data_IF_948546565951
#
_entry.id   IF_948546565951
#
_cell.length_a   1.000
_cell.length_b   1.000
_cell.length_c   1.000
_cell.angle_alpha   90.00
_cell.angle_beta   90.00
_cell.angle_gamma   90.00
#
_symmetry.space_group_name_H-M   'P 1'
#
loop_
_entity.id
_entity.type
_entity.pdbx_description
1 polymer ?
#
# COMPACT_ATOMS: atom_id res chain seq x y z
N UNK A 1 -1.98 -14.99 -10.28
CA UNK A 1 -2.71 -14.04 -9.02
C UNK A 1 -3.16 -14.57 -7.92
N UNK A 2 -2.39 -14.07 -6.86
CA UNK A 2 -2.98 -14.48 -5.42
C UNK A 2 -4.16 -13.32 -4.69
N UNK A 3 -5.21 -14.55 -3.79
CA UNK A 3 -6.57 -13.77 -3.43
C UNK A 3 -5.96 -13.98 -2.30
N UNK A 4 -5.94 -12.87 -1.31
CA UNK A 4 -5.76 -12.69 0.24
C UNK A 4 -7.03 -12.01 0.50
N UNK A 5 -7.73 -12.32 1.70
CA UNK A 5 -8.39 -11.63 2.88
C UNK A 5 -7.85 -10.80 3.73
N UNK A 6 -8.09 -9.59 3.38
CA UNK A 6 -7.36 -8.69 4.86
C UNK A 6 -7.99 -7.93 5.79
N UNK A 7 -8.23 -8.49 6.85
CA UNK A 7 -8.84 -7.59 7.98
C UNK A 7 -7.80 -6.10 8.48
N UNK A 8 -8.48 -4.70 7.99
CA UNK A 8 -7.78 -3.59 8.22
C UNK A 8 -8.86 -2.94 8.96
N UNK A 9 -8.17 -2.02 10.12
CA UNK A 9 -8.67 -0.77 11.02
C UNK A 9 -9.44 -0.32 9.77
N UNK A 10 -10.29 0.23 10.51
CA UNK A 10 -11.76 1.18 10.01
C UNK A 10 -10.95 2.30 9.45
N UNK A 11 -9.65 2.96 10.20
CA UNK A 11 -9.04 4.34 9.95
C UNK A 11 -7.89 4.32 8.73
N UNK A 12 -7.69 2.37 8.89
CA UNK A 12 -6.78 2.49 7.17
C UNK A 12 -7.51 2.14 6.16
N UNK A 13 -8.77 1.85 6.27
CA UNK A 13 -9.71 1.52 5.09
C UNK A 13 -10.01 2.85 4.65
N UNK A 14 -10.54 4.05 5.84
CA UNK A 14 -10.79 5.33 5.04
C UNK A 14 -9.72 6.35 4.74
N UNK A 15 -8.55 5.89 5.21
CA UNK A 15 -7.54 6.97 4.38
C UNK A 15 -7.21 6.22 3.13
N UNK A 16 -7.34 4.19 2.74
CA UNK A 16 -7.22 4.16 1.30
C UNK A 16 -8.56 4.16 0.85
N UNK A 17 -9.55 4.22 0.89
CA UNK A 17 -10.60 4.96 0.19
C UNK A 17 -10.04 6.74 -0.09
N UNK A 18 -9.70 7.59 0.62
CA UNK A 18 -9.08 9.23 0.10
C UNK A 18 -8.62 8.71 -0.62
N UNK A 19 -7.55 7.94 -0.89
CA UNK A 19 -6.39 8.35 -1.75
C UNK A 19 -6.95 7.87 -3.20
N UNK A 20 -8.45 6.64 -2.71
CA UNK A 20 -8.93 6.08 -4.53
C UNK A 20 -9.78 7.30 -5.15
N UNK A 21 -10.64 8.53 -3.73
CA UNK A 21 -11.09 9.34 -4.24
C UNK A 21 -10.21 10.65 -5.01
N UNK A 22 -8.99 10.41 -4.45
CA UNK A 22 -8.12 11.56 -4.96
C UNK A 22 -7.60 11.16 -6.17
N UNK A 23 -7.30 10.10 -6.28
CA UNK A 23 -6.61 9.52 -7.94
C UNK A 23 -7.96 9.49 -8.97
N UNK A 24 -8.84 9.41 -8.25
CA UNK A 24 -10.58 9.62 -9.22
C UNK A 24 -10.49 11.00 -9.66
N UNK A 25 -10.27 11.89 -8.73
CA UNK A 25 -9.97 13.33 -9.32
C UNK A 25 -9.09 13.55 -10.03
N UNK A 26 -8.08 13.42 -9.83
CA UNK A 26 -6.71 13.80 -10.59
C UNK A 26 -7.11 12.68 -12.06
N UNK A 27 -8.02 12.54 -12.70
CA UNK A 27 -8.57 12.07 -13.86
C UNK A 27 -7.91 10.28 -14.30
N UNK A 28 -7.66 9.98 -13.18
CA UNK A 28 -7.34 8.29 -13.56
C UNK A 28 -8.57 8.24 -13.84
N UNK A 29 -8.24 6.47 -14.80
CA UNK A 29 -8.72 5.79 -15.31
C UNK A 29 -10.14 4.96 -14.68
N UNK A 30 -11.13 4.95 -14.43
CA UNK A 30 -12.17 4.22 -13.55
C UNK A 30 -11.48 2.64 -13.52
N UNK A 31 -11.27 1.86 -14.54
CA UNK A 31 -10.51 0.40 -14.32
C UNK A 31 -9.54 0.68 -13.70
N UNK A 32 -8.68 2.08 -13.21
CA UNK A 32 -7.31 1.58 -12.63
C UNK A 32 -7.44 2.11 -11.18
N UNK A 33 -8.64 2.46 -11.04
CA UNK A 33 -9.03 3.25 -9.55
C UNK A 33 -9.90 1.77 -8.66
N UNK A 34 -9.34 1.00 -7.96
CA UNK A 34 -10.07 0.28 -7.17
C UNK A 34 -9.63 0.28 -5.93
N UNK A 35 -10.14 0.28 -4.88
CA UNK A 35 -9.93 -0.37 -3.69
C UNK A 35 -8.73 -1.45 -3.72
N UNK A 36 -9.06 -2.77 -4.44
CA UNK A 36 -7.88 -3.49 -4.45
C UNK A 36 -6.54 -3.26 -5.07
N UNK A 37 -6.76 -2.59 -6.20
CA UNK A 37 -5.62 -1.99 -6.95
C UNK A 37 -4.73 -1.28 -6.27
N UNK A 38 -5.48 -0.41 -5.53
CA UNK A 38 -4.82 0.99 -4.52
C UNK A 38 -4.05 0.19 -3.35
N UNK A 39 -5.16 -0.90 -2.70
CA UNK A 39 -4.46 -1.12 -1.64
C UNK A 39 -3.09 -2.13 -2.06
N UNK A 40 -3.24 -2.90 -3.29
CA UNK A 40 -1.82 -3.55 -3.47
C UNK A 40 -1.00 -2.92 -3.99
N UNK A 41 -1.17 -1.53 -4.51
CA UNK A 41 0.04 -0.54 -4.72
C UNK A 41 0.32 0.05 -3.65
N UNK A 42 -0.03 0.21 -2.52
CA UNK A 42 0.45 0.71 -1.23
C UNK A 42 1.21 -0.34 -0.79
N UNK A 43 0.75 -1.65 -0.28
CA UNK A 43 1.06 -3.03 -0.11
C UNK A 43 2.97 -3.16 -0.72
N UNK A 44 2.89 -3.13 -1.99
CA UNK A 44 4.28 -2.71 -2.84
C UNK A 44 5.12 -1.67 -2.06
N UNK A 45 4.44 -0.61 -2.30
CA UNK A 45 5.34 0.39 -1.15
C UNK A 45 5.89 0.24 0.31
N UNK A 46 4.82 -0.46 0.87
CA UNK A 46 5.36 -0.83 2.51
C UNK A 46 6.01 -1.97 2.41
N UNK A 47 5.97 -2.85 1.86
CA UNK A 47 7.62 -3.81 1.38
C UNK A 47 8.41 -3.38 0.56
N UNK A 48 8.77 -2.04 0.20
CA UNK A 48 9.69 -2.11 -0.33
C UNK A 48 10.35 -0.85 1.27
N UNK A 49 9.71 -0.33 1.63
CA UNK A 49 10.00 0.34 2.80
C UNK A 49 10.34 -0.54 3.58
N UNK A 50 9.92 -1.50 4.06
CA UNK A 50 10.03 -2.34 5.33
C UNK A 50 11.66 -3.11 4.89
N UNK A 51 11.38 -3.68 3.88
CA UNK A 51 12.41 -4.45 3.53
C UNK A 51 14.00 -3.35 3.40
N UNK A 52 13.94 -2.41 3.02
CA UNK A 52 15.01 -1.00 3.70
C UNK A 52 15.28 -0.80 4.91
N UNK A 53 14.40 -0.55 5.32
CA UNK A 53 14.78 -0.87 6.97
C UNK A 53 15.20 -2.25 8.13
N UNK A 54 14.86 -3.29 7.03
CA UNK A 54 15.15 -4.08 7.55
C UNK A 54 17.00 -4.64 7.12
N UNK A 55 17.38 -4.21 6.00
CA UNK A 55 18.74 -3.70 5.80
C UNK A 55 19.46 -2.90 6.21
N UNK A 56 19.27 -2.23 6.59
CA UNK A 56 19.61 -1.27 7.57
C UNK A 56 19.91 -1.80 8.99
N UNK A 57 18.69 -2.36 9.88
CA UNK A 57 18.98 -3.37 10.73
C UNK A 57 19.97 -4.15 10.65
N UNK A 58 20.39 -5.06 9.53
CA UNK A 58 21.02 -5.86 9.50
C UNK A 58 22.80 -5.13 9.44
N UNK A 59 22.91 -4.18 8.42
CA UNK A 59 23.93 -3.42 8.47
C UNK A 59 24.72 -2.99 9.96
N UNK A 60 23.47 -2.32 11.05
CA UNK A 60 23.72 -1.91 11.93
C UNK A 60 24.10 -2.74 12.63
N UNK A 61 23.49 -4.05 13.07
CA UNK A 61 23.83 -5.62 13.96
C UNK A 61 25.02 -6.11 13.45
N UNK A 62 25.54 -5.87 12.09
CA UNK A 62 26.52 -6.35 11.66
C UNK A 62 28.34 -5.31 11.83
N UNK A 63 27.56 -4.17 12.00
CA UNK A 63 28.57 -3.50 12.81
C UNK A 63 29.47 -3.90 14.48
#
# INVERSE_FOLDING_TARGET
>A
MARVILYISNDVYDKVNAIVEQRRQEGARDKDISVSGTASMLLELGLRVYEAQMERKESAFNQ
#
